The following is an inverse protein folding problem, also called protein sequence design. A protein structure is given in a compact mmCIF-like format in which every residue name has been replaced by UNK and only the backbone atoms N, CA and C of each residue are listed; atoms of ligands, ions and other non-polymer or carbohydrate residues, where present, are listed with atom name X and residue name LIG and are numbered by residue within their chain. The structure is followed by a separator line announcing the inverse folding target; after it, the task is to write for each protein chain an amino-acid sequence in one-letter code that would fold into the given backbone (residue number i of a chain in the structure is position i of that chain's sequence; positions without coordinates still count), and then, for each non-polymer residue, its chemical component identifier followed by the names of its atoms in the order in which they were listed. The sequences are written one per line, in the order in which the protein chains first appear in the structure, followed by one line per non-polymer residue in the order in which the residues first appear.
data_IF_689161575101
#
_entry.id   IF_689161575101
#
_cell.length_a   1.000
_cell.length_b   1.000
_cell.length_c   1.000
_cell.angle_alpha   90.00
_cell.angle_beta   90.00
_cell.angle_gamma   90.00
#
_symmetry.space_group_name_H-M   'P 1'
#
loop_
_entity.id
_entity.type
_entity.pdbx_description
1 polymer ?
#
# COMPACT_ATOMS: atom_id res chain seq x y z
N UNK A 1 -1.11 23.13 3.41
CA UNK A 1 -1.74 23.02 2.82
C UNK A 1 -1.69 22.52 1.44
N UNK A 2 -1.05 23.31 0.92
CA UNK A 2 -0.62 23.15 -1.17
C UNK A 2 0.10 22.45 -1.05
N UNK A 3 1.48 22.24 -0.15
CA UNK A 3 2.18 21.30 -0.55
C UNK A 3 1.81 19.84 -0.05
N UNK A 4 0.93 19.34 1.07
CA UNK A 4 0.39 18.44 1.58
C UNK A 4 -0.38 17.75 0.09
N UNK A 5 -0.86 18.76 -0.29
CA UNK A 5 -1.74 18.65 -1.67
C UNK A 5 -1.28 17.82 -2.67
N UNK A 6 0.35 18.23 -3.06
CA UNK A 6 1.03 18.19 -3.88
C UNK A 6 1.21 16.40 -3.91
N UNK A 7 2.19 16.92 -2.82
CA UNK A 7 2.62 15.15 -1.62
C UNK A 7 1.99 14.62 -2.22
N UNK A 8 0.76 14.66 -1.70
CA UNK A 8 -0.49 13.16 -2.03
C UNK A 8 -1.01 13.11 -3.62
N UNK A 9 -1.21 13.55 -4.33
CA UNK A 9 -1.03 13.99 -5.68
C UNK A 9 0.15 12.73 -5.93
N UNK A 10 1.50 13.47 -5.73
CA UNK A 10 2.14 12.42 -6.16
C UNK A 10 2.47 11.20 -5.50
N UNK A 11 2.19 11.11 -4.57
CA UNK A 11 1.81 9.55 -3.96
C UNK A 11 1.15 8.77 -4.77
N UNK A 12 -0.21 9.50 -5.33
CA UNK A 12 -1.32 9.11 -5.94
C UNK A 12 -1.16 8.35 -7.02
N UNK A 13 -0.53 9.44 -7.91
CA UNK A 13 -0.09 8.77 -9.14
C UNK A 13 1.29 7.67 -8.89
N UNK A 14 2.60 7.82 -8.41
CA UNK A 14 3.30 7.11 -8.42
C UNK A 14 3.19 5.76 -7.71
N UNK A 15 2.35 5.58 -7.09
CA UNK A 15 2.03 4.34 -5.54
C UNK A 15 0.54 4.23 -6.35
N UNK A 16 -0.36 4.72 -5.97
CA UNK A 16 -1.71 3.93 -6.32
C UNK A 16 -2.08 3.87 -7.40
N UNK A 17 -2.19 4.55 -8.20
CA UNK A 17 -2.49 4.36 -9.86
C UNK A 17 -1.88 3.03 -10.31
N UNK A 18 -0.12 2.79 -10.02
CA UNK A 18 0.56 1.02 -10.34
C UNK A 18 0.06 0.60 -9.72
N UNK A 19 -0.32 0.58 -8.51
CA UNK A 19 -0.88 -0.85 -7.42
C UNK A 19 -1.69 -1.58 -8.49
N UNK A 20 -3.15 -0.09 -8.44
CA UNK A 20 -4.53 -0.67 -9.15
C UNK A 20 -4.19 -1.14 -10.43
N UNK A 21 -3.26 -1.12 -11.38
CA UNK A 21 -2.71 -1.30 -12.71
C UNK A 21 -2.43 -2.69 -12.36
N UNK A 22 -1.18 -3.06 -11.69
CA UNK A 22 -1.10 -4.61 -11.44
C UNK A 22 -1.65 -5.25 -10.72
N UNK A 23 -2.27 -4.61 -9.63
CA UNK A 23 -3.73 -5.98 -9.33
C UNK A 23 -4.96 -6.19 -10.44
N UNK A 24 -5.00 -5.02 -11.02
CA UNK A 24 -5.88 -5.49 -12.59
C UNK A 24 -5.41 -6.16 -12.59
N UNK A 25 -4.18 -6.24 -13.24
CA UNK A 25 -3.74 -7.45 -14.40
C UNK A 25 -3.96 -8.58 -13.78
N UNK A 26 -3.46 -9.03 -12.79
CA UNK A 26 -3.32 -10.40 -11.58
C UNK A 26 -5.07 -10.87 -11.75
N UNK A 27 -5.60 -9.93 -11.22
CA UNK A 27 -7.07 -10.76 -10.96
C UNK A 27 -7.42 -11.01 -12.49
N UNK A 28 -7.16 -10.60 -14.12
CA UNK A 28 -7.71 -10.61 -15.05
C UNK A 28 -7.32 -12.15 -15.23
N UNK A 29 -5.87 -12.38 -14.84
CA UNK A 29 -5.53 -13.55 -15.35
C UNK A 29 -5.79 -14.79 -14.11
N UNK A 30 -6.71 -14.99 -12.75
CA UNK A 30 -6.89 -15.65 -12.11
C UNK A 30 -5.85 -15.70 -11.61
N UNK A 31 -4.62 -14.82 -11.28
CA UNK A 31 -3.27 -15.12 -10.61
C UNK A 31 -3.38 -15.33 -9.03
N UNK A 32 -4.69 -14.87 -8.72
CA UNK A 32 -4.65 -15.24 -6.98
C UNK A 32 -4.66 -16.30 -6.79
N UNK A 33 -5.45 -17.86 -7.54
CA UNK A 33 -6.43 -18.97 -7.38
C UNK A 33 -5.71 -19.80 -6.75
N UNK A 34 -5.89 -20.36 -5.89
CA UNK A 34 -6.40 -20.34 -4.31
C UNK A 34 -6.68 -19.57 -3.45
N UNK A 35 -5.58 -18.71 -3.18
CA UNK A 35 -5.02 -17.83 -2.20
C UNK A 35 -5.84 -16.32 -2.35
N UNK A 36 -5.05 -15.58 -1.61
CA UNK A 36 -5.50 -14.15 -1.89
C UNK A 36 -4.48 -13.27 -2.37
N UNK A 37 -4.32 -12.14 -2.73
CA UNK A 37 -3.59 -11.07 -3.30
C UNK A 37 -2.26 -10.80 -2.10
N UNK A 38 -2.57 -11.01 -0.84
CA UNK A 38 -1.52 -10.49 0.49
C UNK A 38 -0.34 -11.89 -0.24
N UNK A 39 -1.29 -13.26 0.44
CA UNK A 39 -0.37 -14.73 0.38
C UNK A 39 0.76 -14.44 -1.42
N UNK A 40 -0.33 -14.42 -2.67
CA UNK A 40 0.24 -13.78 -4.06
C UNK A 40 1.27 -12.91 -4.40
N UNK A 41 1.52 -11.61 -3.63
CA UNK A 41 2.39 -11.00 -3.36
C UNK A 41 3.49 -11.04 -2.80
N UNK A 42 3.34 -11.24 -1.68
CA UNK A 42 4.04 -12.24 -0.70
C UNK A 42 5.04 -13.27 -1.17
N UNK A 43 4.64 -14.23 -2.01
CA UNK A 43 4.92 -15.17 -2.61
C UNK A 43 6.04 -14.54 -3.99
N UNK A 44 5.19 -13.76 -4.65
CA UNK A 44 6.29 -13.00 -5.37
C UNK A 44 7.73 -11.99 -4.77
N UNK A 45 7.55 -11.52 -4.03
CA UNK A 45 8.42 -10.88 -3.07
C UNK A 45 9.30 -11.41 -2.85
N UNK A 46 8.91 -13.03 -2.41
CA UNK A 46 10.26 -14.31 -2.18
C UNK A 46 11.02 -14.28 -3.28
N UNK A 47 10.37 -14.74 -4.79
CA UNK A 47 10.89 -15.05 -6.08
C UNK A 47 11.66 -14.12 -6.27
N UNK A 48 11.43 -13.18 -5.80
CA UNK A 48 12.37 -12.11 -6.25
C UNK A 48 11.88 -10.49 -7.35
N UNK A 49 10.53 -11.21 -7.57
CA UNK A 49 9.78 -10.25 -8.57
C UNK A 49 9.36 -9.10 -8.21
N UNK A 50 9.78 -8.20 -9.15
CA UNK A 50 9.58 -6.61 -8.98
C UNK A 50 8.11 -6.58 -8.71
N UNK A 51 7.31 -7.06 -8.84
CA UNK A 51 6.05 -6.82 -8.91
C UNK A 51 5.64 -7.12 -7.52
N UNK A 52 5.68 -8.36 -7.18
CA UNK A 52 5.72 -8.67 -5.81
C UNK A 52 6.85 -7.71 -4.58
N UNK A 53 7.55 -7.22 -5.19
CA UNK A 53 8.53 -6.26 -3.97
C UNK A 53 7.83 -5.16 -4.05
N UNK A 54 7.09 -4.12 -4.98
CA UNK A 54 6.52 -3.26 -5.28
C UNK A 54 5.13 -3.09 -4.75
N UNK A 55 4.21 -4.11 -4.79
CA UNK A 55 2.94 -4.12 -4.22
C UNK A 55 3.10 -4.46 -2.89
N UNK A 56 4.27 -5.25 -2.52
CA UNK A 56 4.20 -5.41 -0.74
C UNK A 56 4.65 -4.34 0.36
N UNK A 57 5.77 -3.62 -0.81
CA UNK A 57 6.22 -2.53 -0.18
C UNK A 57 5.53 -1.00 0.00
N UNK A 58 4.74 -1.29 -0.80
CA UNK A 58 3.34 -0.39 -0.89
C UNK A 58 2.46 -0.06 -0.11
N UNK A 59 1.93 -1.82 0.06
CA UNK A 59 0.99 -2.12 1.19
C UNK A 59 1.90 -1.83 2.78
N UNK A 60 3.33 -2.30 2.68
CA UNK A 60 3.83 -1.97 4.07
C UNK A 60 3.96 -0.43 4.38
N UNK A 61 4.24 0.55 3.64
CA UNK A 61 4.26 2.01 3.57
C UNK A 61 2.85 2.17 4.38
N UNK A 62 1.90 2.33 3.44
CA UNK A 62 0.11 2.18 4.00
C UNK A 62 0.39 2.00 5.01
N UNK A 63 0.29 0.86 5.79
CA UNK A 63 0.13 0.18 7.03
C UNK A 63 1.35 1.08 7.59
N UNK A 64 2.35 1.21 7.62
CA UNK A 64 3.48 2.34 8.51
C UNK A 64 2.46 3.56 8.98
N UNK A 65 1.96 4.18 8.04
CA UNK A 65 1.27 5.75 7.60
C UNK A 65 0.11 5.73 8.60
N UNK A 66 -0.86 4.22 8.38
CA UNK A 66 -2.17 4.32 9.16
C UNK A 66 -1.69 3.88 10.35
N UNK A 67 -0.48 3.49 10.96
CA UNK A 67 -0.26 2.97 12.40
C UNK A 67 0.33 4.13 13.36
N UNK A 68 1.41 5.08 12.10
CA UNK A 68 1.54 6.39 13.09
C UNK A 68 0.23 7.71 12.75
N UNK A 69 -0.37 7.31 12.20
CA UNK A 69 -1.86 8.20 12.02
C UNK A 69 -2.41 8.15 13.47
N UNK A 70 -2.52 6.88 13.61
CA UNK A 70 -3.65 6.33 14.52
C UNK A 70 -3.11 7.06 16.27
N UNK A 71 -1.30 6.61 15.66
CA UNK A 71 -0.87 6.74 17.19
C UNK A 71 -0.86 7.83 17.38
N UNK A 72 -0.98 9.03 16.35
CA UNK A 72 -1.02 10.62 16.71
C UNK A 72 -2.01 11.01 17.22
N UNK A 73 -2.87 10.58 16.64
CA UNK A 73 -4.73 10.60 17.21
C UNK A 73 -5.07 10.27 18.53
N UNK A 74 -4.65 9.18 18.87
CA UNK A 74 -4.43 8.63 20.13
C UNK A 74 -3.86 9.05 21.29
N UNK A 75 -2.58 10.39 20.86
CA UNK A 75 -1.85 10.95 21.65
C UNK A 75 -2.28 12.22 21.97
N UNK A 76 -2.97 13.11 20.66
CA UNK A 76 -3.77 13.92 20.94
C UNK A 76 -5.43 14.10 21.63
N UNK A 77 -6.33 12.79 21.72
CA UNK A 77 -6.55 12.67 22.23
C UNK A 77 -6.54 12.25 23.98
N UNK A 78 -5.62 12.00 24.26
CA UNK A 78 -5.26 11.81 25.65
C UNK A 78 -4.67 12.93 25.67
N UNK A 79 -4.32 14.17 25.41
CA UNK A 79 -3.34 15.25 25.57
C UNK A 79 -4.78 16.36 26.00
N UNK A 80 -5.64 15.81 25.28
CA UNK A 80 -7.11 16.86 25.75
C UNK A 80 -8.15 16.20 26.68
N UNK A 81 -7.76 15.13 26.99
CA UNK A 81 -8.58 14.53 28.27
C UNK A 81 -7.94 15.01 30.13
#
# INVERSE_FOLDING_TARGET
MLILKVIFVIFVVAVGIPCQIIDYRHRKMNAYQPGSGWSYYSRLKREGKWEGKFMMNSAYMALALVLSMAGLLAAHFYHHA
#
